data_IF_413851203027
#
_entry.id   IF_413851203027
#
_cell.length_a   1.000
_cell.length_b   1.000
_cell.length_c   1.000
_cell.angle_alpha   90.00
_cell.angle_beta   90.00
_cell.angle_gamma   90.00
#
_symmetry.space_group_name_H-M   'P 1'
#
loop_
_entity.id
_entity.type
_entity.pdbx_description
1 polymer ?
#
# COMPACT_ATOMS: atom_id res chain seq x y z
N UNK A 1 33.66 23.16 27.98
CA UNK A 1 33.64 23.86 26.84
C UNK A 1 33.42 22.67 26.11
N UNK A 2 31.97 22.70 24.88
CA UNK A 2 31.07 22.07 23.93
C UNK A 2 31.30 22.70 22.72
N UNK A 3 31.15 22.50 22.06
CA UNK A 3 31.68 22.89 20.52
C UNK A 3 30.19 22.69 19.86
N UNK A 4 29.65 24.27 19.65
CA UNK A 4 28.49 23.77 19.07
C UNK A 4 28.66 23.95 17.83
N UNK A 5 28.66 22.88 16.86
CA UNK A 5 28.38 23.02 15.10
C UNK A 5 26.97 23.52 14.74
N UNK A 6 27.16 24.82 14.06
CA UNK A 6 26.03 25.51 13.67
C UNK A 6 25.93 24.41 12.21
N UNK A 7 24.82 24.22 12.05
CA UNK A 7 23.90 23.95 10.91
C UNK A 7 23.53 25.09 10.31
N UNK A 8 23.95 25.72 9.28
CA UNK A 8 23.30 27.28 8.65
C UNK A 8 22.63 25.97 7.84
N UNK A 9 21.03 26.36 7.67
CA UNK A 9 19.82 25.62 7.17
C UNK A 9 19.46 27.11 5.91
N UNK A 10 19.67 26.86 4.79
CA UNK A 10 18.89 27.65 3.81
C UNK A 10 17.72 27.93 3.66
N UNK A 11 17.39 28.23 4.36
CA UNK A 11 15.97 29.05 4.43
C UNK A 11 15.59 29.89 3.66
N UNK A 12 15.08 29.47 2.25
CA UNK A 12 15.35 30.67 1.23
C UNK A 12 14.51 30.10 -0.26
N UNK A 13 14.74 28.68 -0.63
CA UNK A 13 13.99 28.32 -2.05
C UNK A 13 13.23 27.51 -2.23
N UNK A 14 12.64 26.96 -1.05
CA UNK A 14 11.57 25.97 -1.35
C UNK A 14 10.06 26.02 -1.43
N UNK A 15 9.55 27.30 -0.84
CA UNK A 15 8.28 27.68 -0.48
C UNK A 15 7.76 28.27 -1.79
N UNK A 16 8.74 28.38 -3.08
CA UNK A 16 8.08 29.31 -4.15
C UNK A 16 8.13 27.91 -5.58
N UNK A 17 8.25 26.60 -4.85
CA UNK A 17 8.18 25.52 -5.82
C UNK A 17 7.09 25.02 -5.72
N UNK A 18 5.88 24.71 -4.62
CA UNK A 18 5.20 24.28 -3.85
C UNK A 18 3.69 24.83 -5.11
N UNK A 19 4.29 26.32 -5.21
CA UNK A 19 2.62 26.89 -5.92
C UNK A 19 2.97 27.15 -7.52
N UNK A 20 3.72 26.30 -8.12
CA UNK A 20 4.11 26.21 -9.21
C UNK A 20 3.98 24.63 -10.24
N UNK A 21 3.51 23.64 -9.25
CA UNK A 21 2.81 22.34 -9.54
C UNK A 21 1.55 22.62 -9.55
N UNK A 22 0.88 22.20 -11.23
CA UNK A 22 -0.28 22.43 -11.31
C UNK A 22 -0.91 21.55 -10.14
N UNK A 23 -2.46 22.71 -9.92
CA UNK A 23 -3.30 22.06 -8.76
C UNK A 23 -3.62 20.27 -9.45
N UNK A 24 -4.24 19.41 -8.90
CA UNK A 24 -4.21 18.57 -8.76
C UNK A 24 -5.94 18.40 -9.08
N UNK A 25 -5.82 18.98 -10.57
CA UNK A 25 -7.44 18.61 -10.98
C UNK A 25 -7.48 17.43 -11.50
N UNK A 26 -8.11 17.08 -10.28
CA UNK A 26 -8.84 15.67 -10.81
C UNK A 26 -10.30 15.19 -11.97
N UNK A 27 -10.57 16.55 -12.02
CA UNK A 27 -11.77 17.03 -12.87
C UNK A 27 -11.49 16.75 -14.37
N UNK A 28 -10.57 16.03 -14.83
CA UNK A 28 -10.29 15.71 -15.86
C UNK A 28 -9.81 14.72 -15.92
N UNK A 29 -9.94 13.81 -15.22
CA UNK A 29 -10.27 12.55 -14.83
C UNK A 29 -11.24 11.92 -14.45
N UNK A 30 -12.28 11.02 -15.36
CA UNK A 30 -13.36 10.68 -14.69
C UNK A 30 -13.50 9.72 -14.27
N UNK A 31 -12.98 10.14 -13.03
CA UNK A 31 -12.54 9.19 -11.57
C UNK A 31 -13.97 8.56 -11.26
N UNK A 32 -15.11 9.25 -11.13
CA UNK A 32 -17.03 8.57 -10.98
C UNK A 32 -17.33 7.66 -11.75
N UNK A 33 -16.37 7.66 -13.18
CA UNK A 33 -16.83 6.25 -13.90
C UNK A 33 -15.76 5.40 -13.91
N UNK A 34 -14.61 5.49 -13.19
CA UNK A 34 -13.55 4.45 -13.61
C UNK A 34 -14.16 3.05 -12.61
N UNK A 35 -14.86 2.45 -13.48
CA UNK A 35 -15.09 1.14 -12.84
C UNK A 35 -13.71 0.22 -12.47
N UNK A 36 -13.28 0.53 -11.45
CA UNK A 36 -12.53 0.31 -10.37
C UNK A 36 -12.25 -1.67 -10.47
N UNK A 37 -11.55 -1.98 -11.62
CA UNK A 37 -11.43 -3.59 -11.68
C UNK A 37 -11.16 -3.98 -10.02
N UNK A 38 -12.31 -5.00 -9.69
CA UNK A 38 -12.66 -5.64 -8.55
C UNK A 38 -11.43 -6.50 -8.05
N UNK A 39 -10.07 -6.38 -8.87
CA UNK A 39 -9.11 -7.24 -8.59
C UNK A 39 -9.52 -8.91 -8.42
N UNK A 40 -8.89 -9.25 -7.35
CA UNK A 40 -9.01 -10.55 -6.99
C UNK A 40 -10.98 -11.28 -6.91
N UNK A 41 -11.34 -10.03 -6.79
CA UNK A 41 -13.21 -9.90 -6.49
C UNK A 41 -13.85 -9.99 -8.09
N UNK A 42 -12.95 -9.36 -8.97
CA UNK A 42 -13.45 -9.59 -10.35
C UNK A 42 -13.46 -10.99 -10.91
N UNK A 43 -12.64 -11.95 -10.18
CA UNK A 43 -13.30 -13.77 -10.44
C UNK A 43 -13.67 -14.28 -9.51
N UNK A 44 -14.31 -13.38 -8.88
CA UNK A 44 -15.10 -14.26 -7.27
C UNK A 44 -15.44 -15.53 -7.23
N UNK A 45 -15.99 -15.66 -8.51
CA UNK A 45 -16.97 -17.17 -8.93
C UNK A 45 -15.63 -17.96 -8.79
N UNK A 46 -14.64 -17.88 -9.49
CA UNK A 46 -13.53 -18.52 -9.37
C UNK A 46 -12.85 -19.17 -8.10
N UNK A 47 -13.04 -18.04 -7.55
CA UNK A 47 -12.24 -18.33 -5.63
C UNK A 47 -13.35 -18.90 -4.81
N UNK A 48 -14.63 -18.76 -5.01
CA UNK A 48 -15.60 -19.43 -4.54
C UNK A 48 -15.55 -20.93 -4.42
N UNK A 49 -15.06 -21.46 -5.95
CA UNK A 49 -15.27 -22.72 -6.77
C UNK A 49 -13.84 -23.25 -5.25
N UNK A 50 -13.12 -22.45 -5.30
CA UNK A 50 -11.58 -22.98 -4.41
C UNK A 50 -12.29 -23.07 -2.70
N UNK A 51 -13.10 -22.11 -2.45
CA UNK A 51 -13.41 -21.69 -0.74
C UNK A 51 -12.63 -20.87 -0.49
N UNK A 52 -12.23 -19.70 -1.46
CA UNK A 52 -11.73 -18.94 -1.11
C UNK A 52 -11.99 -17.37 -1.23
N UNK A 53 -13.41 -17.33 -1.90
CA UNK A 53 -14.45 -16.48 -2.00
C UNK A 53 -14.88 -15.52 -0.69
N UNK A 54 -14.86 -15.93 0.08
CA UNK A 54 -15.26 -15.46 1.34
C UNK A 54 -13.96 -14.76 1.97
N UNK A 55 -12.81 -15.29 1.84
CA UNK A 55 -11.67 -14.28 2.04
C UNK A 55 -11.44 -13.01 1.56
N UNK A 56 -11.25 -13.43 -0.41
CA UNK A 56 -11.02 -12.33 -1.14
C UNK A 56 -11.79 -11.10 -0.80
N UNK A 57 -13.16 -11.45 -0.81
CA UNK A 57 -14.48 -10.22 -0.54
C UNK A 57 -14.27 -9.57 0.87
N UNK A 58 -13.91 -10.38 2.16
CA UNK A 58 -13.43 -9.88 2.97
C UNK A 58 -12.56 -8.80 3.40
N UNK A 59 -10.91 -9.07 2.32
CA UNK A 59 -9.84 -9.34 2.56
C UNK A 59 -9.23 -8.60 3.91
N UNK A 60 -7.86 -7.41 3.89
CA UNK A 60 -7.17 -7.62 5.15
C UNK A 60 -8.94 -6.46 5.92
N UNK A 61 -8.50 -7.14 7.29
CA UNK A 61 -9.67 -6.85 8.25
C UNK A 61 -8.48 -6.17 9.63
N UNK A 62 -8.82 -5.10 10.67
CA UNK A 62 -8.28 -4.83 11.68
C UNK A 62 -7.87 -5.72 12.62
N UNK A 63 -6.40 -6.10 13.05
CA UNK A 63 -5.90 -7.41 13.82
C UNK A 63 -5.26 -6.29 14.57
N UNK A 64 -5.70 -5.25 15.89
CA UNK A 64 -5.28 -4.46 16.54
C UNK A 64 -4.26 -5.07 17.95
N UNK A 65 -3.52 -4.66 18.36
CA UNK A 65 -2.94 -4.90 19.56
C UNK A 65 -3.69 -4.35 21.08
N UNK A 66 -4.00 -3.32 20.80
CA UNK A 66 -4.79 -2.92 21.24
C UNK A 66 -5.28 -1.40 21.25
N UNK A 67 -6.84 -1.60 21.96
CA UNK A 67 -7.83 -0.35 21.44
C UNK A 67 -7.50 0.73 21.84
N UNK A 68 -7.35 1.26 23.18
CA UNK A 68 -6.77 2.20 24.07
C UNK A 68 -5.44 2.76 23.32
N UNK A 69 -4.49 2.21 22.68
CA UNK A 69 -3.06 3.02 21.79
C UNK A 69 -3.74 3.01 20.95
N UNK A 70 -4.38 3.14 19.80
CA UNK A 70 -5.22 2.98 18.55
C UNK A 70 -6.05 4.43 19.06
N UNK A 71 -6.71 4.51 19.85
CA UNK A 71 -7.29 5.72 20.04
C UNK A 71 -6.87 6.83 20.48
N UNK A 72 -5.93 6.48 21.14
CA UNK A 72 -4.35 7.38 21.64
C UNK A 72 -3.64 8.15 20.32
N UNK A 73 -3.25 7.33 19.55
CA UNK A 73 -2.49 7.49 18.16
C UNK A 73 -4.10 8.30 17.07
N UNK A 74 -4.69 8.16 17.28
CA UNK A 74 -6.08 8.47 16.59
C UNK A 74 -6.01 10.18 17.07
N UNK A 75 -5.86 10.30 18.00
CA UNK A 75 -6.38 11.51 18.70
C UNK A 75 -5.22 12.67 18.71
N UNK A 76 -3.78 11.80 18.56
CA UNK A 76 -2.80 13.04 18.11
C UNK A 76 -2.21 12.86 16.72
N UNK A 77 -3.24 12.45 15.61
CA UNK A 77 -2.78 12.41 14.14
C UNK A 77 -3.40 13.70 13.95
N UNK A 78 -2.26 14.75 12.99
CA UNK A 78 -2.63 15.93 12.34
C UNK A 78 -2.33 15.19 11.13
N UNK A 79 -3.14 16.42 10.57
CA UNK A 79 -2.94 16.74 8.69
C UNK A 79 -1.32 16.68 8.38
N UNK A 80 -0.96 15.89 7.57
CA UNK A 80 0.56 15.66 7.40
C UNK A 80 0.65 15.13 5.43
N UNK A 81 1.03 16.02 5.01
CA UNK A 81 0.87 16.30 3.34
C UNK A 81 2.71 15.46 3.01
N UNK A 82 2.70 14.74 1.63
CA UNK A 82 4.11 14.63 1.52
C UNK A 82 4.83 16.51 0.83
N UNK A 83 5.90 17.16 1.09
CA UNK A 83 6.59 17.70 0.67
C UNK A 83 8.06 17.68 0.40
N UNK A 84 8.61 18.21 -1.10
CA UNK A 84 9.46 17.72 -1.42
C UNK A 84 9.87 19.06 -2.95
N UNK A 85 10.84 19.01 -3.53
CA UNK A 85 11.01 19.93 -4.60
C UNK A 85 10.42 19.18 -5.71
N UNK A 86 9.98 20.36 -6.34
CA UNK A 86 8.78 20.18 -7.85
C UNK A 86 9.00 19.04 -8.70
N UNK A 87 9.98 18.73 -9.06
CA UNK A 87 10.25 17.12 -9.64
C UNK A 87 9.60 16.15 -8.67
N UNK A 88 10.24 15.94 -8.02
CA UNK A 88 9.63 15.13 -6.61
C UNK A 88 8.57 15.32 -6.38
N UNK A 89 7.59 16.23 -6.20
CA UNK A 89 6.19 16.34 -6.24
C UNK A 89 5.16 16.10 -7.50
N UNK A 90 5.64 16.44 -8.62
CA UNK A 90 5.20 15.90 -10.08
C UNK A 90 5.34 14.36 -10.42
N UNK A 91 6.51 13.83 -9.77
CA UNK A 91 6.54 12.56 -9.73
C UNK A 91 6.23 11.63 -8.83
N UNK A 92 5.73 11.65 -7.44
CA UNK A 92 4.50 11.67 -6.90
C UNK A 92 2.95 11.90 -7.16
N UNK A 93 3.09 13.21 -7.63
CA UNK A 93 1.87 13.08 -8.88
C UNK A 93 1.48 11.92 -9.92
N UNK A 94 2.20 11.73 -10.27
CA UNK A 94 2.07 10.67 -11.98
C UNK A 94 1.87 9.41 -11.09
N UNK A 95 2.80 8.76 -10.07
CA UNK A 95 2.50 7.62 -9.30
C UNK A 95 0.91 7.77 -8.41
N UNK A 96 0.44 8.62 -8.11
CA UNK A 96 -0.55 8.75 -7.32
C UNK A 96 -1.88 8.50 -8.39
N UNK A 97 -1.73 9.36 -9.49
CA UNK A 97 -2.71 9.11 -10.80
C UNK A 97 -2.88 7.95 -10.65
N UNK A 98 -1.37 6.93 -11.14
CA UNK A 98 -1.57 5.78 -11.63
C UNK A 98 -2.61 4.65 -10.78
N UNK A 99 -1.89 4.83 -9.10
CA UNK A 99 -3.04 4.14 -8.55
C UNK A 99 -4.28 4.65 -8.24
N UNK A 100 -4.70 6.03 -8.24
CA UNK A 100 -6.22 6.15 -8.36
C UNK A 100 -6.77 5.19 -9.69
N UNK A 101 -5.92 5.59 -10.77
CA UNK A 101 -6.49 4.77 -12.06
C UNK A 101 -6.82 2.94 -11.96
N UNK A 102 -5.94 3.02 -11.36
CA UNK A 102 -5.97 0.81 -10.86
C UNK A 102 -6.50 0.81 -9.66
N UNK A 103 -7.36 1.69 -8.99
CA UNK A 103 -8.11 2.01 -7.93
C UNK A 103 -7.56 1.16 -7.01
N UNK A 104 -6.21 1.44 -6.48
CA UNK A 104 -5.18 1.06 -5.46
C UNK A 104 -5.51 2.16 -4.63
N UNK A 105 -5.55 2.89 -4.76
CA UNK A 105 -6.19 4.22 -3.88
C UNK A 105 -7.29 5.24 -4.35
N UNK A 106 -7.77 5.82 -3.51
CA UNK A 106 -9.36 6.38 -3.52
C UNK A 106 -8.99 8.11 -2.58
N UNK A 107 -9.59 8.37 -3.56
CA UNK A 107 -9.59 9.76 -2.34
C UNK A 107 -11.16 9.54 -1.56
N UNK A 108 -10.78 10.52 -0.67
CA UNK A 108 -11.67 9.98 0.66
C UNK A 108 -11.25 10.86 2.15
N UNK A 109 -12.25 11.75 2.73
CA UNK A 109 -12.63 12.47 4.01
C UNK A 109 -12.41 11.35 5.26
N UNK A 110 -12.78 10.34 5.42
CA UNK A 110 -13.07 9.63 5.88
C UNK A 110 -11.72 8.86 6.56
N UNK A 111 -10.30 9.74 7.05
CA UNK A 111 -9.31 9.53 7.19
C UNK A 111 -9.26 9.03 8.68
N UNK A 112 -8.45 8.69 9.69
CA UNK A 112 -8.23 8.09 11.04
C UNK A 112 -6.65 8.17 11.59
N UNK A 113 -5.82 7.94 10.21
CA UNK A 113 -4.45 8.13 10.77
C UNK A 113 -3.71 8.35 9.13
N UNK A 114 -2.94 9.30 9.59
CA UNK A 114 -2.13 10.12 8.18
C UNK A 114 -0.98 9.78 8.45
N UNK A 115 -0.51 8.48 7.59
CA UNK A 115 0.88 8.24 7.40
C UNK A 115 1.94 8.87 6.46
N UNK A 116 2.69 9.31 7.01
CA UNK A 116 3.84 9.86 5.77
C UNK A 116 3.94 9.32 5.03
N UNK A 117 4.16 9.53 3.40
CA UNK A 117 4.43 9.02 2.16
C UNK A 117 5.54 9.63 1.69
N UNK A 118 6.07 9.44 0.98
CA UNK A 118 7.80 9.42 0.35
C UNK A 118 8.04 8.31 -0.72
N UNK A 119 9.16 8.98 -1.18
CA UNK A 119 9.78 8.68 -2.61
C UNK A 119 11.47 8.02 -2.41
N UNK A 120 11.31 6.61 -2.93
CA UNK A 120 12.44 6.05 -2.74
C UNK A 120 12.94 5.30 -4.43
N UNK A 121 14.05 5.63 -4.46
CA UNK A 121 14.90 5.17 -5.92
C UNK A 121 14.81 3.79 -5.98
N UNK A 122 14.29 2.91 -7.23
CA UNK A 122 14.09 1.99 -7.61
C UNK A 122 15.89 1.44 -8.45
N UNK A 123 16.24 0.60 -8.63
CA UNK A 123 16.94 0.31 -9.67
C UNK A 123 16.36 0.57 -11.29
N UNK A 124 17.57 0.96 -11.91
CA UNK A 124 16.88 1.84 -12.97
C UNK A 124 16.30 3.15 -13.48
N UNK A 125 16.83 3.98 -12.17
CA UNK A 125 16.05 5.17 -12.12
C UNK A 125 14.77 6.04 -11.58
N UNK A 126 13.99 4.54 -11.52
CA UNK A 126 12.62 4.51 -11.21
C UNK A 126 12.46 5.44 -10.07
N UNK A 127 11.41 5.85 -9.57
CA UNK A 127 11.13 5.87 -8.06
C UNK A 127 9.61 5.33 -7.71
N UNK A 128 9.84 4.85 -6.24
CA UNK A 128 8.11 4.46 -5.87
C UNK A 128 7.95 5.17 -4.90
N UNK A 129 6.73 5.18 -4.98
CA UNK A 129 5.88 5.80 -3.97
C UNK A 129 5.74 4.78 -2.75
N UNK A 130 5.90 5.14 -1.61
CA UNK A 130 6.44 4.16 -0.12
C UNK A 130 5.16 4.81 0.74
N UNK A 131 3.86 4.11 1.19
CA UNK A 131 2.72 4.47 2.44
C UNK A 131 3.59 3.71 4.02
N UNK A 132 4.08 4.97 4.95
CA UNK A 132 4.83 4.78 6.00
C UNK A 132 4.35 4.04 7.04
N UNK A 133 3.92 2.59 6.93
CA UNK A 133 3.38 2.35 8.09
C UNK A 133 3.63 2.03 9.35
N UNK A 134 4.49 2.64 9.54
CA UNK A 134 5.09 2.73 11.07
C UNK A 134 4.21 2.64 12.33
N UNK A 135 3.67 3.68 12.50
CA UNK A 135 2.54 3.70 13.87
C UNK A 135 1.57 2.22 13.58
N UNK A 136 1.29 2.28 12.65
CA UNK A 136 -0.21 1.64 12.47
C UNK A 136 0.64 -0.10 12.70
N UNK A 137 1.77 -0.61 12.17
CA UNK A 137 2.71 -1.52 12.29
C UNK A 137 2.68 -1.81 14.05
N UNK A 138 3.10 -0.81 14.65
CA UNK A 138 3.41 -0.99 16.15
C UNK A 138 1.68 -1.76 16.87
N UNK A 139 1.17 -1.14 16.36
CA UNK A 139 -0.57 -1.22 16.75
C UNK A 139 -1.28 -2.40 16.56
N UNK A 140 -0.52 -3.47 15.49
CA UNK A 140 -0.97 -4.40 14.74
C UNK A 140 -0.41 -5.28 15.44
N UNK A 141 -0.67 -6.52 15.18
CA UNK A 141 -0.56 -8.15 15.74
C UNK A 141 -0.12 -8.44 14.60
N UNK A 142 0.91 -8.55 14.64
CA UNK A 142 2.02 -9.80 14.18
C UNK A 142 2.05 -11.04 13.48
N UNK A 143 1.32 -11.36 12.45
CA UNK A 143 0.56 -12.96 11.72
C UNK A 143 2.59 -13.41 11.35
N UNK A 144 2.31 -14.51 11.93
CA UNK A 144 3.70 -15.01 11.78
C UNK A 144 3.48 -16.38 11.02
N UNK A 145 4.21 -16.69 9.78
CA UNK A 145 4.25 -17.67 8.77
C UNK A 145 5.12 -18.29 7.95
N UNK A 146 5.38 -19.36 7.74
CA UNK A 146 6.88 -19.93 6.74
C UNK A 146 6.52 -19.72 5.46
N UNK A 147 7.23 -19.70 5.04
CA UNK A 147 7.07 -19.67 3.27
C UNK A 147 7.99 -21.15 2.79
N UNK A 148 7.18 -21.81 1.85
CA UNK A 148 7.69 -22.86 1.17
C UNK A 148 9.34 -22.38 0.46
N UNK A 149 10.28 -22.89 1.06
CA UNK A 149 11.42 -22.57 0.81
C UNK A 149 12.02 -23.71 -0.48
N UNK A 150 13.69 -24.01 -0.91
CA UNK A 150 14.16 -24.42 -1.76
C UNK A 150 14.18 -26.21 -1.28
N UNK A 151 14.23 -26.73 -0.09
CA UNK A 151 14.25 -27.81 0.03
C UNK A 151 12.45 -28.35 0.20
N UNK A 152 11.81 -27.90 0.16
CA UNK A 152 9.67 -28.33 -0.46
C UNK A 152 10.26 -27.96 -2.09
N UNK A 153 10.93 -27.49 -2.89
CA UNK A 153 10.66 -27.25 -4.16
C UNK A 153 11.49 -28.70 -4.47
N UNK A 154 12.77 -29.31 -3.64
CA UNK A 154 13.29 -30.24 -4.18
C UNK A 154 12.92 -31.61 -3.89
N UNK A 155 11.95 -31.16 -3.10
CA UNK A 155 11.19 -32.77 -2.71
C UNK A 155 9.58 -32.98 -4.15
N UNK A 156 9.03 -31.78 -4.52
CA UNK A 156 7.88 -31.91 -5.51
C UNK A 156 8.59 -31.93 -7.05
N UNK A 157 10.18 -31.71 -7.32
CA UNK A 157 10.50 -32.02 -8.50
C UNK A 157 11.16 -33.10 -8.91
N UNK A 158 10.66 -33.96 -9.95
CA UNK A 158 11.17 -35.10 -10.63
C UNK A 158 11.74 -34.83 -11.82
N UNK A 159 12.58 -36.08 -11.85
CA UNK A 159 13.72 -35.51 -13.71
C UNK A 159 12.97 -35.33 -14.28
N UNK A 160 13.57 -34.48 -15.55
CA UNK A 160 12.69 -33.74 -16.89
C UNK A 160 11.89 -33.40 -16.55
N UNK A 161 11.31 -33.04 -15.41
CA UNK A 161 10.15 -31.33 -14.94
C UNK A 161 10.74 -30.03 -15.71
N UNK A 162 9.68 -29.27 -16.32
CA UNK A 162 9.79 -28.43 -17.30
C UNK A 162 9.14 -27.63 -15.82
N UNK A 163 9.91 -25.83 -16.02
CA UNK A 163 9.58 -24.91 -14.87
C UNK A 163 9.41 -23.59 -15.75
N UNK A 164 8.64 -22.38 -15.21
CA UNK A 164 8.59 -21.48 -15.49
C UNK A 164 8.47 -20.50 -14.25
N UNK A 165 9.09 -19.34 -14.58
CA UNK A 165 8.90 -18.22 -13.84
C UNK A 165 7.33 -17.10 -13.37
N UNK A 166 7.08 -17.05 -12.96
CA UNK A 166 5.33 -16.40 -12.91
C UNK A 166 6.11 -14.69 -11.90
N UNK A 167 6.09 -13.76 -12.48
CA UNK A 167 6.03 -12.53 -11.72
C UNK A 167 5.26 -12.05 -11.42
N UNK A 168 4.46 -11.73 -10.12
CA UNK A 168 3.02 -11.16 -9.94
C UNK A 168 3.29 -9.36 -9.53
N UNK A 169 3.23 -8.71 -10.54
CA UNK A 169 3.01 -7.34 -10.45
C UNK A 169 2.64 -6.61 -9.60
N UNK A 170 3.21 -5.91 -8.50
CA UNK A 170 2.28 -5.17 -7.79
C UNK A 170 1.08 -6.01 -6.56
N UNK A 171 1.84 -7.32 -5.98
CA UNK A 171 0.81 -8.35 -6.20
C UNK A 171 0.14 -8.29 -4.96
N UNK A 172 0.76 -7.46 -3.54
CA UNK A 172 -0.20 -6.95 -2.17
C UNK A 172 -1.04 -6.49 -2.85
N UNK A 173 -1.12 -5.20 -4.02
CA UNK A 173 -2.37 -4.84 -4.04
C UNK A 173 -3.52 -5.05 -4.58
N UNK A 174 -3.30 -6.74 -5.59
CA UNK A 174 -4.36 -7.18 -5.68
C UNK A 174 -5.25 -7.74 -4.23
N UNK A 175 -4.78 -7.40 -3.00
CA UNK A 175 -5.84 -7.75 -1.67
C UNK A 175 -6.58 -6.61 -1.77
N UNK A 176 -7.92 -6.45 -1.39
CA UNK A 176 -8.24 -5.57 -0.60
C UNK A 176 -8.37 -5.28 0.39
N UNK A 177 -8.52 -4.00 1.12
CA UNK A 177 -8.49 -3.46 2.21
C UNK A 177 -10.44 -3.32 2.92
N UNK A 178 -10.31 -3.89 3.89
CA UNK A 178 -11.79 -3.85 4.41
C UNK A 178 -11.66 -2.47 4.64
N UNK A 179 -13.25 -1.81 4.77
CA UNK A 179 -14.00 -0.49 5.09
C UNK A 179 -13.29 -0.01 6.14
N UNK A 180 -13.47 -1.16 7.06
CA UNK A 180 -12.69 -1.07 8.41
C UNK A 180 -11.72 -0.63 8.37
N UNK A 181 -10.59 -0.75 8.37
CA UNK A 181 -9.51 -1.03 7.95
C UNK A 181 -8.82 0.22 7.00
N UNK A 182 -9.51 0.80 6.03
CA UNK A 182 -9.05 1.49 5.10
C UNK A 182 -8.86 2.95 5.67
N UNK A 183 -9.95 3.57 6.78
CA UNK A 183 -9.23 4.86 7.03
C UNK A 183 -7.87 4.93 7.77
N UNK A 184 -7.05 3.83 8.30
CA UNK A 184 -6.18 3.97 9.12
C UNK A 184 -4.96 3.77 8.33
N UNK A 185 -5.20 3.68 6.53
CA UNK A 185 -3.91 3.72 5.54
C UNK A 185 -4.02 5.07 4.67
N UNK A 186 -4.15 5.72 5.53
CA UNK A 186 -4.79 7.80 5.01
C UNK A 186 -3.28 7.88 4.56
N UNK A 187 -3.45 8.89 3.93
CA UNK A 187 -2.45 9.54 3.63
C UNK A 187 -2.84 10.90 3.05
N UNK A 188 -2.06 12.43 2.71
CA UNK A 188 -2.52 13.49 2.13
C UNK A 188 -1.13 14.60 1.09
N UNK A 189 -1.86 14.42 -0.01
CA UNK A 189 -0.93 14.92 -0.80
C UNK A 189 -1.98 16.55 -1.65
N UNK A 190 -1.40 17.48 -1.67
CA UNK A 190 -1.71 19.06 -2.48
C UNK A 190 -3.54 19.17 -1.69
N UNK A 191 -3.70 19.61 -0.79
CA UNK A 191 -4.85 19.78 0.06
C UNK A 191 -5.77 18.63 0.14
N UNK A 192 -5.37 17.66 -0.17
CA UNK A 192 -6.76 16.11 -0.42
C UNK A 192 -5.88 15.16 -0.03
N UNK A 193 -7.39 14.47 0.70
CA UNK A 193 -6.66 13.01 1.55
C UNK A 193 -7.14 12.01 0.94
N UNK A 194 -6.54 10.82 0.81
CA UNK A 194 -6.60 9.41 0.25
C UNK A 194 -6.02 8.59 0.91
N UNK A 195 -6.93 7.14 0.65
CA UNK A 195 -6.09 5.96 1.13
C UNK A 195 -6.52 4.71 0.46
N UNK A 196 -5.60 3.60 0.69
CA UNK A 196 -5.32 2.85 0.18
C UNK A 196 -6.20 1.46 0.40
N UNK A 197 -6.77 1.41 -0.65
CA UNK A 197 -7.96 0.38 -0.76
C UNK A 197 -7.19 -1.11 -1.24
N UNK A 198 -6.18 -1.47 -1.80
CA UNK A 198 -5.42 -2.02 -1.93
C UNK A 198 -4.06 -2.15 -0.63
N UNK A 199 -3.82 -3.33 -0.67
CA UNK A 199 -3.09 -4.05 0.69
C UNK A 199 -1.51 -3.23 0.23
N UNK A 200 -0.79 -2.49 1.71
CA UNK A 200 0.03 -1.39 1.66
C UNK A 200 1.61 -2.25 1.40
N UNK A 201 2.30 -1.66 0.54
CA UNK A 201 3.68 -2.76 0.92
C UNK A 201 4.05 -2.22 2.38
N UNK A 202 3.66 -1.27 2.95
CA UNK A 202 4.48 -0.80 4.30
C UNK A 202 4.35 -1.44 5.36
N UNK A 203 2.70 -1.80 5.03
CA UNK A 203 2.27 -2.69 6.37
C UNK A 203 2.42 -4.38 6.18
N UNK A 204 2.87 -4.73 7.55
CA UNK A 204 4.09 -5.46 8.24
C UNK A 204 2.89 -7.12 8.18
N UNK A 205 1.74 -7.19 8.17
CA UNK A 205 1.19 -8.06 7.44
C UNK A 205 0.93 -8.70 6.23
N UNK A 206 1.10 -7.83 5.18
CA UNK A 206 1.33 -7.79 3.96
C UNK A 206 1.89 -9.19 3.21
N UNK A 207 2.60 -9.41 3.60
CA UNK A 207 3.65 -10.78 3.29
C UNK A 207 2.53 -12.21 3.39
N UNK A 208 2.06 -12.18 4.80
CA UNK A 208 1.60 -13.32 5.14
C UNK A 208 0.27 -13.56 4.63
N UNK A 209 -0.51 -12.05 4.49
CA UNK A 209 -2.09 -11.92 3.74
C UNK A 209 -1.38 -12.90 2.33
N UNK A 210 -0.72 -11.86 2.00
CA UNK A 210 -0.76 -12.28 0.00
C UNK A 210 -0.40 -14.10 -0.04
N UNK A 211 0.46 -14.74 1.08
CA UNK A 211 0.93 -15.89 1.41
C UNK A 211 -0.72 -16.73 1.24
N UNK A 212 -0.98 -16.16 2.34
CA UNK A 212 -2.21 -16.71 2.54
C UNK A 212 -3.21 -17.08 1.92
N UNK A 213 -3.55 -15.95 0.86
CA UNK A 213 -4.20 -16.30 -0.21
C UNK A 213 -3.87 -16.92 -1.29
N UNK A 214 -2.48 -16.82 -1.76
CA UNK A 214 -2.04 -17.58 -2.96
C UNK A 214 -1.71 -19.01 -2.68
N UNK A 215 -2.11 -19.68 -1.63
CA UNK A 215 -1.52 -20.79 -0.76
C UNK A 215 -3.20 -21.65 -0.99
N UNK A 216 -4.39 -20.81 -1.24
CA UNK A 216 -5.49 -21.46 -1.59
C UNK A 216 -5.54 -21.89 -2.96
N UNK A 217 -5.10 -20.80 -3.82
CA UNK A 217 -5.51 -20.92 -5.47
C UNK A 217 -4.06 -22.00 -5.95
N UNK A 218 -2.64 -21.75 -5.21
CA UNK A 218 -2.02 -23.11 -5.31
C UNK A 218 -2.48 -24.27 -5.24
N UNK A 219 -3.09 -24.94 -3.78
CA UNK A 219 -3.76 -25.98 -4.13
C UNK A 219 -4.79 -25.95 -4.92
N UNK A 220 -5.57 -25.55 -4.98
CA UNK A 220 -6.59 -25.61 -6.30
C UNK A 220 -6.02 -26.29 -7.35
N UNK A 221 -4.94 -25.34 -8.06
CA UNK A 221 -4.11 -25.60 -9.24
C UNK A 221 -3.14 -27.31 -9.37
N UNK A 222 -2.92 -27.35 -7.87
CA UNK A 222 -1.95 -29.16 -7.87
C UNK A 222 -2.86 -29.97 -7.16
N UNK A 223 -4.15 -29.64 -7.04
CA UNK A 223 -5.12 -30.24 -7.46
C UNK A 223 -4.97 -31.78 -8.83
#
# INVERSE_FOLDING_TARGET
MLIEVQMEVQEGEEENSYNQVPLFQLEEFNLKNVSVPDRLTTQIHEWDLINGGSYVRMGETPNWTSIEALQQLEAMQHYNEYHSSKKRMLEYQNQLIKEIQAGIVIETDNIRIFNPTFLVPKPGGKQRKILDCRYINQLTTLLKFKMEGIEFIKQILEPSDFATTLDLQDAYHHIRVSDQLLPYFGFAFMGKTFAYRGLPFGYRNSPYIFNKTIQLAIRAIRK
#
